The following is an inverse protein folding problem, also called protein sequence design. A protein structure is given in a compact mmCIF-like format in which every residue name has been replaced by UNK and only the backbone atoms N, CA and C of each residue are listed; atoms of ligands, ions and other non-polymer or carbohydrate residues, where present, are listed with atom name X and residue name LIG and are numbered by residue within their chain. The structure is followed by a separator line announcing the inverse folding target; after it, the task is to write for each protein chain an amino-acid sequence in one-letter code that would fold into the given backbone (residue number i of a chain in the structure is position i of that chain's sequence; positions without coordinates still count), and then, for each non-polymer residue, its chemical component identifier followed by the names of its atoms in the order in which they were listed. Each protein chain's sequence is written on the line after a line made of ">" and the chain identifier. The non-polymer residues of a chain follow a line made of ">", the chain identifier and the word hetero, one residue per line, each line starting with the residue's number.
data_IF_572613154202
#
_entry.id   IF_572613154202
#
_cell.length_a   1.000
_cell.length_b   1.000
_cell.length_c   1.000
_cell.angle_alpha   90.00
_cell.angle_beta   90.00
_cell.angle_gamma   90.00
#
_symmetry.space_group_name_H-M   'P 1'
#
loop_
_entity.id
_entity.type
_entity.pdbx_description
1 polymer ?
#
# COMPACT_ATOMS: atom_id res chain seq x y z
N UNK A 1 -12.19 47.87 -1.52
CA UNK A 1 -12.43 48.12 -2.65
C UNK A 1 -13.04 46.85 -3.18
N UNK A 2 -14.87 47.00 -3.41
CA UNK A 2 -16.17 46.20 -3.37
C UNK A 2 -16.27 45.41 -4.57
N UNK A 3 -16.69 44.00 -4.80
CA UNK A 3 -17.02 43.34 -5.72
C UNK A 3 -18.22 42.46 -5.45
N UNK A 4 -19.12 42.59 -5.74
CA UNK A 4 -20.49 42.35 -5.17
C UNK A 4 -21.76 42.07 -6.64
N UNK A 5 -22.46 40.87 -6.18
CA UNK A 5 -23.21 40.35 -7.55
C UNK A 5 -22.69 39.64 -8.51
N UNK A 6 -23.19 38.45 -8.80
CA UNK A 6 -25.10 38.00 -9.29
C UNK A 6 -25.60 36.38 -9.01
N UNK A 7 -26.61 36.10 -8.44
CA UNK A 7 -27.27 35.03 -8.07
C UNK A 7 -27.95 35.06 -10.31
N UNK A 8 -27.88 33.48 -10.29
CA UNK A 8 -29.16 33.18 -11.11
C UNK A 8 -29.37 31.40 -10.91
N UNK A 9 -30.64 31.33 -10.54
CA UNK A 9 -31.72 30.56 -10.69
C UNK A 9 -31.40 28.82 -10.98
N UNK A 10 -31.97 27.97 -10.41
CA UNK A 10 -33.12 27.22 -9.82
C UNK A 10 -33.12 25.84 -11.30
N UNK A 11 -33.18 24.62 -10.59
CA UNK A 11 -34.03 23.79 -11.54
C UNK A 11 -34.29 22.39 -10.14
N UNK A 12 -35.47 22.66 -9.16
CA UNK A 12 -36.04 21.75 -7.86
C UNK A 12 -37.18 20.64 -8.81
N UNK A 13 -36.64 19.70 -8.92
CA UNK A 13 -37.89 18.54 -8.96
C UNK A 13 -38.06 18.09 -7.53
N UNK A 14 -39.38 18.48 -6.90
CA UNK A 14 -39.97 17.42 -6.05
C UNK A 14 -41.26 16.55 -6.46
N UNK A 15 -40.52 15.09 -6.48
CA UNK A 15 -42.08 14.41 -5.57
C UNK A 15 -41.87 13.51 -4.35
N UNK A 16 -42.68 14.17 -3.37
CA UNK A 16 -43.87 14.32 -3.27
C UNK A 16 -44.67 13.33 -3.81
N UNK A 17 -45.40 12.04 -3.02
CA UNK A 17 -45.49 12.09 -1.30
C UNK A 17 -46.28 11.18 -0.63
N UNK A 18 -46.62 10.64 0.45
CA UNK A 18 -47.60 10.08 1.37
C UNK A 18 -47.80 8.21 0.33
N UNK A 19 -48.50 7.38 1.82
CA UNK A 19 -49.18 7.35 2.59
C UNK A 19 -49.54 6.22 3.32
N UNK A 20 -49.53 6.09 4.73
CA UNK A 20 -50.55 5.07 5.36
C UNK A 20 -50.16 3.94 6.04
N UNK A 21 -49.89 3.67 7.05
CA UNK A 21 -50.73 2.35 8.12
C UNK A 21 -51.37 2.70 9.66
N UNK A 22 -52.22 2.81 9.76
CA UNK A 22 -52.62 2.18 11.53
C UNK A 22 -52.65 1.10 11.82
N UNK A 23 -52.46 0.52 13.25
CA UNK A 23 -53.33 -0.50 14.04
C UNK A 23 -53.10 -2.10 13.77
N UNK A 24 -53.02 -2.59 14.77
CA UNK A 24 -53.29 -2.70 16.29
C UNK A 24 -53.48 -3.63 17.12
N UNK A 25 -53.07 -4.04 18.62
CA UNK A 25 -53.79 -5.07 19.61
C UNK A 25 -53.21 -6.23 19.75
N UNK A 26 -52.57 -6.29 20.54
CA UNK A 26 -52.67 -7.40 21.80
C UNK A 26 -53.40 -8.65 21.82
N UNK A 27 -52.71 -9.56 22.56
CA UNK A 27 -53.29 -10.66 22.94
C UNK A 27 -52.32 -11.21 24.21
N UNK A 28 -53.28 -11.42 25.26
CA UNK A 28 -52.49 -12.51 26.59
C UNK A 28 -52.66 -13.99 26.07
N UNK A 29 -51.97 -14.62 26.74
CA UNK A 29 -51.51 -15.37 28.58
C UNK A 29 -50.78 -17.06 28.50
N UNK A 30 -49.98 -17.05 29.25
CA UNK A 30 -50.31 -17.90 30.06
C UNK A 30 -48.77 -18.75 30.81
N UNK A 31 -48.93 -19.07 32.41
CA UNK A 31 -48.07 -19.56 33.22
C UNK A 31 -47.41 -21.19 33.08
N UNK A 32 -46.16 -20.79 33.81
CA UNK A 32 -46.03 -22.02 34.73
C UNK A 32 -45.61 -23.03 33.84
N UNK A 33 -43.95 -23.53 34.51
CA UNK A 33 -43.54 -24.79 35.88
C UNK A 33 -41.89 -24.89 35.56
N UNK A 34 -41.55 -24.70 36.98
CA UNK A 34 -40.30 -25.08 37.25
C UNK A 34 -40.06 -27.06 37.31
N UNK A 35 -38.59 -27.20 37.37
CA UNK A 35 -37.97 -28.14 37.39
C UNK A 35 -37.68 -28.82 36.68
N UNK A 36 -35.70 -28.90 36.61
CA UNK A 36 -34.87 -29.95 36.76
C UNK A 36 -33.43 -30.05 36.42
N UNK A 37 -33.05 -29.78 37.65
CA UNK A 37 -31.13 -29.57 37.19
C UNK A 37 -31.01 -31.06 37.34
N UNK A 38 -29.92 -31.08 35.95
CA UNK A 38 -28.77 -32.22 35.31
C UNK A 38 -27.61 -31.27 35.23
N UNK A 39 -26.84 -32.63 35.82
CA UNK A 39 -25.15 -32.87 36.64
C UNK A 39 -24.04 -32.26 34.78
N UNK A 40 -23.84 -31.29 35.05
CA UNK A 40 -22.76 -31.50 33.99
C UNK A 40 -21.38 -32.63 34.20
N UNK A 41 -21.11 -33.03 33.56
CA UNK A 41 -20.00 -33.98 33.56
C UNK A 41 -19.06 -33.09 32.72
N UNK A 42 -17.53 -32.80 33.40
CA UNK A 42 -16.27 -32.43 32.74
C UNK A 42 -16.13 -33.18 31.32
N UNK A 43 -15.95 -32.94 30.60
CA UNK A 43 -15.16 -33.36 29.36
C UNK A 43 -13.65 -33.46 29.50
N UNK A 44 -12.85 -34.44 28.98
CA UNK A 44 -11.45 -34.53 29.39
C UNK A 44 -10.79 -33.22 28.42
N UNK A 45 -10.21 -32.44 29.15
CA UNK A 45 -9.05 -31.60 28.48
C UNK A 45 -7.79 -32.07 27.48
N UNK A 46 -8.45 -31.87 26.19
CA UNK A 46 -7.54 -32.83 25.45
C UNK A 46 -6.28 -31.33 25.13
N UNK A 47 -4.87 -31.40 25.26
CA UNK A 47 -4.07 -30.18 25.24
C UNK A 47 -3.59 -30.59 24.06
N UNK A 48 -4.23 -29.82 22.77
CA UNK A 48 -3.60 -29.64 21.50
C UNK A 48 -2.73 -28.40 21.52
N UNK A 49 -1.46 -29.46 21.10
CA UNK A 49 -0.22 -28.64 20.95
C UNK A 49 -0.92 -27.61 19.72
N UNK A 50 -0.66 -26.53 19.85
CA UNK A 50 -0.98 -25.71 18.66
C UNK A 50 0.42 -25.12 18.08
N UNK A 51 1.02 -26.17 16.31
CA UNK A 51 1.20 -25.58 15.76
C UNK A 51 1.48 -23.84 15.50
N UNK A 52 2.71 -23.56 15.47
CA UNK A 52 3.08 -21.72 15.19
C UNK A 52 1.97 -21.61 14.23
N UNK A 53 0.71 -20.87 15.62
CA UNK A 53 -0.32 -19.95 14.51
C UNK A 53 0.74 -18.82 14.33
N UNK A 54 0.60 -18.72 12.62
CA UNK A 54 0.97 -17.69 12.01
C UNK A 54 -0.32 -16.29 12.62
N UNK A 55 0.26 -15.60 13.28
CA UNK A 55 -1.02 -14.72 13.58
C UNK A 55 -1.79 -14.21 12.40
N UNK A 56 -2.93 -14.35 12.48
CA UNK A 56 -3.92 -14.23 11.61
C UNK A 56 -3.79 -12.25 11.12
N UNK A 57 -3.32 -11.29 10.37
CA UNK A 57 -3.89 -10.21 10.61
C UNK A 57 -4.91 -9.94 11.10
N UNK A 58 -5.34 -9.33 11.85
CA UNK A 58 -6.28 -8.55 12.54
C UNK A 58 -7.54 -8.00 11.67
N UNK A 59 -8.56 -8.16 11.67
CA UNK A 59 -9.54 -8.40 10.46
C UNK A 59 -9.96 -7.01 10.61
N UNK A 60 -9.55 -6.13 11.16
CA UNK A 60 -10.01 -4.68 11.32
C UNK A 60 -8.58 -3.74 11.80
N UNK A 61 -8.25 -2.72 11.06
CA UNK A 61 -7.01 -1.97 11.61
C UNK A 61 -8.05 -0.52 12.46
N UNK A 62 -7.68 -0.03 13.55
CA UNK A 62 -8.27 0.79 14.06
C UNK A 62 -7.02 2.11 13.86
N UNK A 63 -7.31 3.72 13.11
CA UNK A 63 -6.50 4.32 13.02
C UNK A 63 -7.01 5.85 13.75
N UNK A 64 -6.33 6.30 14.26
CA UNK A 64 -6.03 7.55 15.35
C UNK A 64 -5.78 8.37 14.40
N UNK A 65 -6.90 9.66 14.02
CA UNK A 65 -6.73 10.72 13.29
C UNK A 65 -5.74 11.84 13.52
N UNK A 66 -4.92 12.63 12.62
CA UNK A 66 -4.37 13.44 13.58
C UNK A 66 -3.40 13.40 14.10
N UNK A 67 -3.46 11.89 15.24
CA UNK A 67 -2.70 11.84 16.32
C UNK A 67 -1.39 10.54 16.01
N UNK A 68 -0.65 10.78 16.07
CA UNK A 68 1.24 10.24 15.40
C UNK A 68 0.96 9.43 16.57
N UNK A 69 1.24 10.42 18.00
CA UNK A 69 1.56 8.97 19.53
C UNK A 69 0.60 8.04 19.61
N UNK A 70 -0.89 7.73 19.37
CA UNK A 70 -1.56 7.13 19.31
C UNK A 70 -1.23 5.69 18.35
N UNK A 71 -0.50 6.00 16.89
CA UNK A 71 -0.50 5.61 15.79
C UNK A 71 0.68 4.19 16.20
N UNK A 72 1.69 5.22 16.96
CA UNK A 72 3.03 4.50 17.44
C UNK A 72 3.17 2.87 17.52
N UNK A 73 2.41 2.52 18.20
CA UNK A 73 2.31 1.39 19.10
C UNK A 73 2.06 0.48 18.36
N UNK A 74 1.40 0.74 17.38
CA UNK A 74 0.88 -0.55 16.25
C UNK A 74 2.04 -0.63 15.20
N UNK A 75 2.82 0.21 15.00
CA UNK A 75 4.41 -0.43 14.45
C UNK A 75 4.06 -0.36 12.71
N UNK A 76 3.17 0.37 12.06
CA UNK A 76 2.77 0.79 10.81
C UNK A 76 4.74 0.80 9.80
N UNK A 77 4.48 0.14 8.64
CA UNK A 77 5.48 0.08 8.14
C UNK A 77 5.60 1.70 7.54
N UNK A 78 6.91 2.47 7.14
CA UNK A 78 6.88 3.74 6.58
C UNK A 78 6.47 3.60 4.83
N UNK A 79 6.49 5.47 4.55
CA UNK A 79 5.97 5.08 3.40
C UNK A 79 6.92 5.44 2.00
N UNK A 80 7.82 4.68 2.41
CA UNK A 80 9.50 4.79 1.73
C UNK A 80 9.00 3.65 0.97
N UNK A 81 9.61 4.37 -0.45
CA UNK A 81 9.23 2.70 -1.70
C UNK A 81 10.98 2.43 -1.60
N UNK A 82 11.46 1.18 -2.08
CA UNK A 82 12.94 0.75 -2.46
C UNK A 82 12.15 -0.35 -3.47
N UNK A 83 13.04 -0.41 -4.99
CA UNK A 83 13.19 -1.32 -5.91
C UNK A 83 14.50 -1.57 -5.91
N UNK A 84 15.12 -0.84 -5.58
CA UNK A 84 16.73 -1.27 -5.46
C UNK A 84 17.02 -2.95 -4.89
N UNK A 85 17.65 -3.76 -5.96
CA UNK A 85 17.93 -5.15 -5.71
C UNK A 85 18.69 -5.46 -4.48
N UNK A 86 20.10 -4.27 -4.80
CA UNK A 86 21.54 -5.28 -4.32
C UNK A 86 21.71 -3.60 -3.02
N UNK A 87 22.15 -4.52 -2.05
CA UNK A 87 22.97 -3.43 -1.42
C UNK A 87 24.52 -3.82 -1.92
N UNK A 88 25.31 -2.53 -1.41
CA UNK A 88 27.05 -2.41 -2.11
C UNK A 88 27.30 -3.77 -1.74
N UNK A 89 27.13 -4.65 -0.58
CA UNK A 89 28.34 -5.63 -0.22
C UNK A 89 27.11 -6.91 -0.78
N UNK A 90 25.98 -7.20 -1.15
CA UNK A 90 25.38 -8.56 -1.61
C UNK A 90 25.14 -8.14 -3.33
N UNK A 91 25.55 -6.88 -3.79
CA UNK A 91 25.57 -7.03 -5.26
C UNK A 91 26.61 -7.71 -5.85
N UNK A 92 27.50 -7.95 -5.36
CA UNK A 92 28.62 -8.78 -5.77
C UNK A 92 28.39 -10.60 -5.79
N UNK A 93 27.83 -10.96 -4.50
CA UNK A 93 27.75 -12.56 -4.33
C UNK A 93 26.24 -13.01 -4.97
N UNK A 94 25.09 -11.75 -5.05
CA UNK A 94 23.84 -11.80 -5.52
C UNK A 94 23.60 -11.54 -7.21
N UNK A 95 24.61 -11.04 -7.98
CA UNK A 95 24.74 -10.77 -8.89
C UNK A 95 25.57 -11.88 -10.04
N UNK A 96 26.46 -12.11 -9.27
CA UNK A 96 27.25 -13.61 -9.57
C UNK A 96 26.10 -14.75 -9.45
N UNK A 97 25.64 -15.23 -8.30
CA UNK A 97 24.69 -16.13 -8.20
C UNK A 97 23.12 -15.91 -9.53
N UNK A 98 22.78 -14.53 -9.96
CA UNK A 98 21.64 -14.84 -10.84
C UNK A 98 22.43 -15.03 -12.64
N UNK A 99 24.20 -14.37 -12.55
CA UNK A 99 24.38 -14.78 -13.98
C UNK A 99 24.64 -16.16 -14.09
N UNK A 100 24.92 -17.43 -12.96
CA UNK A 100 25.10 -18.43 -12.66
C UNK A 100 23.99 -19.59 -12.74
N UNK A 101 22.53 -18.80 -12.52
CA UNK A 101 21.38 -19.50 -12.91
C UNK A 101 20.92 -19.56 -14.59
N UNK A 102 22.03 -18.96 -15.15
CA UNK A 102 21.51 -19.28 -16.09
C UNK A 102 22.70 -20.36 -17.21
N UNK A 103 22.01 -21.38 -17.59
CA UNK A 103 22.30 -22.40 -17.95
C UNK A 103 23.83 -22.73 -19.15
N UNK A 104 23.63 -21.56 -20.02
CA UNK A 104 24.96 -21.21 -20.75
C UNK A 104 25.84 -20.41 -20.03
N UNK A 105 25.88 -19.73 -18.63
CA UNK A 105 27.23 -19.32 -17.91
C UNK A 105 27.39 -20.82 -17.37
N UNK A 106 26.38 -21.64 -16.50
CA UNK A 106 26.78 -22.50 -16.34
C UNK A 106 27.76 -24.11 -16.83
N UNK A 107 27.35 -24.38 -17.73
CA UNK A 107 28.29 -24.82 -18.89
C UNK A 107 29.14 -24.20 -19.40
N UNK A 108 29.70 -22.66 -19.61
CA UNK A 108 31.02 -22.36 -19.62
C UNK A 108 31.87 -22.03 -18.33
N UNK A 109 31.09 -22.01 -17.10
CA UNK A 109 31.79 -22.89 -16.01
C UNK A 109 32.22 -24.02 -15.80
N UNK A 110 31.90 -25.09 -16.31
CA UNK A 110 32.34 -26.36 -15.83
C UNK A 110 33.43 -26.45 -17.14
N UNK A 111 33.19 -26.20 -18.42
CA UNK A 111 34.72 -26.04 -19.61
C UNK A 111 35.73 -25.31 -18.96
N UNK A 112 35.56 -24.24 -18.43
CA UNK A 112 36.58 -23.17 -17.65
C UNK A 112 37.19 -24.14 -16.93
N UNK A 113 36.75 -24.83 -15.55
CA UNK A 113 37.10 -25.80 -14.61
C UNK A 113 37.95 -26.75 -15.26
N UNK A 114 37.21 -27.30 -16.29
CA UNK A 114 37.69 -28.74 -16.78
C UNK A 114 38.95 -28.58 -17.64
N UNK A 115 39.22 -27.35 -17.69
CA UNK A 115 40.58 -26.52 -18.75
C UNK A 115 41.37 -26.42 -17.91
N UNK A 116 41.49 -26.27 -16.82
CA UNK A 116 42.07 -26.54 -15.45
C UNK A 116 42.99 -27.62 -15.31
N UNK A 117 42.28 -28.58 -15.45
CA UNK A 117 43.03 -29.91 -15.37
C UNK A 117 44.48 -30.25 -16.13
N UNK A 118 45.17 -30.93 -16.23
CA UNK A 118 45.97 -31.31 -16.82
C UNK A 118 45.78 -32.39 -18.09
N UNK A 119 44.44 -32.87 -17.83
CA UNK A 119 43.82 -33.82 -19.18
C UNK A 119 43.32 -32.47 -20.50
N UNK A 120 43.48 -31.67 -20.13
CA UNK A 120 42.81 -30.66 -21.01
C UNK A 120 43.80 -30.22 -21.97
N UNK A 121 43.53 -30.30 -23.51
CA UNK A 121 44.57 -29.92 -24.81
C UNK A 121 44.72 -28.57 -24.89
N UNK A 122 43.61 -27.40 -24.01
CA UNK A 122 43.67 -26.32 -24.61
C UNK A 122 44.39 -25.41 -23.31
N UNK A 123 44.48 -24.38 -23.35
CA UNK A 123 45.18 -23.15 -22.49
C UNK A 123 44.15 -22.69 -21.64
N UNK A 124 43.67 -23.02 -20.34
CA UNK A 124 42.80 -22.86 -19.27
C UNK A 124 42.27 -21.03 -19.33
N UNK A 125 42.96 -20.32 -19.87
CA UNK A 125 43.10 -18.83 -19.93
C UNK A 125 41.92 -18.59 -21.64
N UNK A 126 42.25 -19.81 -22.43
CA UNK A 126 41.62 -19.33 -23.35
C UNK A 126 39.37 -19.39 -23.02
N UNK A 127 39.65 -19.89 -22.17
CA UNK A 127 38.01 -20.18 -21.77
C UNK A 127 37.55 -19.43 -20.38
N UNK A 128 38.59 -19.26 -19.79
CA UNK A 128 37.88 -18.22 -18.45
C UNK A 128 37.57 -16.92 -19.10
N UNK A 129 39.03 -16.65 -20.07
CA UNK A 129 38.64 -14.96 -20.40
C UNK A 129 37.87 -14.76 -21.02
N UNK A 130 37.14 -15.61 -21.74
CA UNK A 130 35.40 -14.91 -22.68
C UNK A 130 34.67 -15.43 -21.48
N UNK A 131 34.26 -16.04 -20.96
CA UNK A 131 33.86 -16.47 -19.46
C UNK A 131 33.59 -15.34 -18.61
N UNK A 132 34.63 -14.51 -18.10
CA UNK A 132 35.11 -13.58 -17.38
C UNK A 132 34.89 -12.20 -17.87
N UNK A 133 34.97 -12.05 -19.05
CA UNK A 133 34.65 -10.95 -19.83
C UNK A 133 32.76 -10.52 -19.98
N UNK A 134 32.29 -11.29 -20.42
CA UNK A 134 30.81 -11.41 -20.12
C UNK A 134 30.15 -11.54 -18.99
N UNK A 135 30.30 -12.11 -17.93
CA UNK A 135 30.25 -11.95 -16.74
C UNK A 135 30.39 -10.66 -16.28
N UNK A 136 31.34 -9.88 -16.59
CA UNK A 136 31.70 -8.54 -15.96
C UNK A 136 31.12 -7.43 -16.78
N UNK A 137 30.91 -7.57 -17.74
CA UNK A 137 29.93 -6.93 -18.46
C UNK A 137 28.50 -6.94 -18.20
N UNK A 138 28.19 -7.95 -18.23
CA UNK A 138 26.83 -8.25 -17.60
C UNK A 138 26.42 -7.33 -16.02
N UNK A 139 27.33 -8.05 -15.04
CA UNK A 139 27.19 -7.18 -14.06
C UNK A 139 27.60 -5.70 -13.71
N UNK A 140 28.67 -5.64 -14.72
CA UNK A 140 28.28 -3.60 -14.97
C UNK A 140 26.74 -3.24 -15.26
N UNK A 141 26.29 -3.81 -16.39
CA UNK A 141 25.16 -3.22 -16.79
C UNK A 141 24.04 -3.71 -15.71
N UNK A 142 24.15 -4.60 -14.98
CA UNK A 142 23.44 -4.68 -13.92
C UNK A 142 23.21 -3.91 -12.94
N UNK A 143 24.67 -3.36 -12.37
CA UNK A 143 24.83 -2.36 -11.28
C UNK A 143 24.02 -1.08 -11.89
N UNK A 144 24.62 -0.29 -13.41
CA UNK A 144 24.32 0.58 -13.69
C UNK A 144 22.45 0.72 -13.43
N UNK A 145 21.97 -0.35 -14.03
CA UNK A 145 20.19 -0.66 -13.99
C UNK A 145 19.76 -0.46 -12.70
N UNK A 146 20.60 -0.94 -11.52
CA UNK A 146 19.96 -0.69 -9.61
C UNK A 146 20.46 0.45 -9.79
N UNK A 147 21.42 0.91 -10.32
CA UNK A 147 21.87 2.84 -9.52
C UNK A 147 20.65 3.72 -10.34
N UNK A 148 20.24 3.22 -11.11
CA UNK A 148 19.05 4.37 -12.17
C UNK A 148 17.55 3.69 -11.08
N UNK A 149 17.54 2.70 -10.60
CA UNK A 149 16.29 2.49 -10.02
C UNK A 149 16.57 3.24 -8.31
N UNK A 150 18.03 3.50 -7.53
CA UNK A 150 17.85 4.14 -6.70
C UNK A 150 18.00 5.58 -6.71
N UNK A 151 18.48 6.18 -7.89
CA UNK A 151 17.98 7.46 -8.26
C UNK A 151 16.43 7.69 -8.25
N UNK A 152 15.74 6.67 -9.17
CA UNK A 152 14.12 6.83 -9.00
C UNK A 152 13.08 6.59 -7.79
N UNK A 153 13.52 6.14 -6.92
CA UNK A 153 13.46 5.64 -5.26
C UNK A 153 13.40 6.94 -4.73
N UNK A 154 15.20 7.74 -4.62
CA UNK A 154 14.99 8.62 -4.14
C UNK A 154 14.51 10.00 -4.67
N UNK A 155 13.87 10.11 -5.82
CA UNK A 155 13.07 11.11 -6.61
C UNK A 155 11.36 10.63 -6.03
N UNK A 156 11.36 9.31 -6.01
CA UNK A 156 9.97 9.36 -5.95
C UNK A 156 9.76 9.67 -4.15
N UNK A 157 10.48 9.04 -3.20
CA UNK A 157 10.27 9.12 -2.02
C UNK A 157 11.06 10.52 -1.03
N UNK A 158 11.22 11.72 -2.07
CA UNK A 158 11.06 13.14 -1.91
C UNK A 158 10.35 13.91 -2.80
N UNK A 159 9.39 13.47 -3.21
CA UNK A 159 8.03 14.34 -3.62
C UNK A 159 7.27 14.69 -2.41
N UNK A 160 7.01 16.00 -2.26
CA UNK A 160 6.39 17.32 -1.19
C UNK A 160 5.06 16.88 -1.62
N UNK A 161 4.66 16.40 -0.18
CA UNK A 161 3.44 16.93 0.05
C UNK A 161 3.15 17.71 1.19
N UNK A 162 1.40 18.08 1.29
CA UNK A 162 0.89 18.91 2.17
C UNK A 162 0.11 17.59 3.77
N UNK A 163 0.41 18.53 4.85
CA UNK A 163 0.36 16.96 5.96
C UNK A 163 0.04 18.28 6.96
N UNK A 164 -1.15 18.12 7.48
CA UNK A 164 -1.75 19.10 8.59
C UNK A 164 -1.35 18.58 9.86
N UNK A 165 -0.35 19.52 9.98
CA UNK A 165 0.19 19.74 11.85
C UNK A 165 -0.20 20.66 12.35
N UNK A 166 -1.13 20.44 13.36
CA UNK A 166 -1.80 21.23 14.43
C UNK A 166 -3.23 21.57 13.79
N UNK A 167 -3.08 23.36 13.64
CA UNK A 167 -4.09 23.70 12.20
C UNK A 167 -3.41 24.55 11.42
N UNK A 168 -1.79 24.12 10.77
CA UNK A 168 -1.46 24.47 9.25
C UNK A 168 -1.00 23.42 8.67
N UNK A 169 -0.82 23.84 7.54
CA UNK A 169 -0.40 22.78 6.37
C UNK A 169 1.04 23.24 6.33
N UNK A 170 1.72 21.75 6.48
CA UNK A 170 3.40 21.78 6.41
C UNK A 170 3.32 20.78 5.37
N UNK A 171 4.55 21.49 4.15
CA UNK A 171 4.93 20.50 3.31
C UNK A 171 5.87 19.61 3.68
N UNK A 172 5.84 18.18 3.71
CA UNK A 172 6.71 16.87 4.12
C UNK A 172 7.20 16.25 2.96
N UNK A 173 8.59 15.05 3.13
CA UNK A 173 8.55 14.47 1.93
C UNK A 173 7.74 13.42 1.64
N UNK A 174 7.26 12.74 0.70
CA UNK A 174 6.52 11.39 0.93
C UNK A 174 7.15 10.28 1.59
N UNK A 175 8.16 10.00 1.97
CA UNK A 175 8.95 8.63 2.40
C UNK A 175 8.53 8.92 4.25
N UNK A 176 7.90 10.38 4.74
CA UNK A 176 7.89 10.87 5.49
C UNK A 176 6.83 10.77 6.52
N UNK A 177 6.03 10.35 5.60
CA UNK A 177 4.00 10.18 5.52
C UNK A 177 4.00 9.06 6.85
N UNK A 178 3.31 9.24 7.96
CA UNK A 178 2.67 8.14 8.64
C UNK A 178 1.30 7.81 8.97
N UNK A 179 0.99 6.97 8.67
CA UNK A 179 -0.62 6.10 9.05
C UNK A 179 -1.37 7.47 9.97
N UNK A 180 -2.53 7.56 9.80
CA UNK A 180 -3.33 8.59 10.42
C UNK A 180 -2.87 10.36 10.26
N UNK A 181 -1.94 10.73 9.37
CA UNK A 181 -1.81 11.92 8.76
C UNK A 181 -2.67 12.16 7.80
N UNK A 182 -3.25 13.46 8.04
CA UNK A 182 -4.42 14.55 6.79
C UNK A 182 -3.07 14.85 5.81
N UNK A 183 -3.25 14.62 4.84
CA UNK A 183 -2.66 14.99 3.79
C UNK A 183 -3.76 16.10 2.89
N UNK A 184 -3.42 17.11 2.44
CA UNK A 184 -3.61 17.46 1.15
C UNK A 184 -3.21 17.35 -0.11
N UNK A 185 -4.05 16.78 -0.91
CA UNK A 185 -3.70 16.64 -2.88
C UNK A 185 -4.09 17.60 -3.65
N UNK A 186 -3.08 18.16 -4.04
CA UNK A 186 -3.48 19.44 -5.10
C UNK A 186 -4.11 18.82 -6.43
N UNK A 187 -4.45 19.93 -7.50
CA UNK A 187 -4.90 19.31 -8.47
C UNK A 187 -3.58 18.86 -9.53
N UNK A 188 -4.14 17.77 -10.03
CA UNK A 188 -3.59 16.47 -10.58
C UNK A 188 -2.02 16.44 -10.40
N UNK A 189 -1.78 16.05 -8.70
CA UNK A 189 -1.23 15.78 -7.85
C UNK A 189 -1.37 14.28 -8.12
N UNK A 190 -0.16 13.32 -7.90
CA UNK A 190 -0.18 11.56 -7.75
C UNK A 190 -0.55 11.82 -6.11
N UNK A 191 -1.55 10.70 -5.78
CA UNK A 191 -1.60 10.06 -4.82
C UNK A 191 -0.13 9.64 -3.74
N UNK A 192 -0.13 9.81 -2.62
CA UNK A 192 1.38 9.28 -1.97
C UNK A 192 1.09 7.95 -1.55
N UNK A 193 0.24 7.36 -0.76
CA UNK A 193 -0.48 6.76 -0.58
C UNK A 193 -1.99 5.98 -0.50
N UNK A 194 -2.06 5.18 -0.50
CA UNK A 194 -3.54 4.85 -0.05
C UNK A 194 -4.52 5.64 1.09
N UNK A 195 -5.37 6.51 0.47
CA UNK A 195 -6.34 7.55 1.17
C UNK A 195 -7.86 7.62 1.18
N UNK A 196 -7.89 8.08 2.53
CA UNK A 196 -9.41 7.90 2.66
C UNK A 196 -9.88 9.54 2.34
N UNK A 197 -10.47 9.73 1.66
CA UNK A 197 -11.21 11.15 1.07
C UNK A 197 -12.18 11.62 2.11
N UNK A 198 -11.98 12.82 2.36
CA UNK A 198 -12.82 13.09 3.79
C UNK A 198 -13.25 14.60 2.90
N UNK A 199 -12.53 15.70 2.35
CA UNK A 199 -13.29 17.00 1.76
C UNK A 199 -12.45 16.85 0.31
N UNK A 200 -13.39 17.91 -0.56
CA UNK A 200 -12.84 18.32 -1.72
C UNK A 200 -13.29 19.98 -1.73
N UNK A 201 -12.65 20.58 -2.84
CA UNK A 201 -12.77 22.14 -2.29
C UNK A 201 -14.01 22.19 -3.94
N UNK A 202 -14.45 21.26 -3.92
CA UNK A 202 -16.06 21.09 -5.60
C UNK A 202 -16.98 21.17 -4.27
N UNK A 203 -17.60 21.89 -4.74
CA UNK A 203 -18.98 22.49 -4.05
C UNK A 203 -19.66 20.76 -3.67
N UNK A 204 -20.12 20.14 -4.41
CA UNK A 204 -20.54 18.91 -4.39
C UNK A 204 -19.69 17.81 -3.27
N UNK A 205 -18.48 18.37 -2.88
CA UNK A 205 -18.21 17.47 -2.21
C UNK A 205 -17.03 15.90 -3.09
N UNK A 206 -17.01 16.03 -4.21
CA UNK A 206 -16.70 15.31 -5.48
C UNK A 206 -15.11 15.37 -5.89
N UNK A 207 -14.44 14.44 -5.95
CA UNK A 207 -12.91 14.73 -6.26
C UNK A 207 -13.05 13.64 -7.64
N UNK A 208 -12.86 13.86 -8.96
CA UNK A 208 -11.98 13.04 -9.90
C UNK A 208 -10.97 12.53 -10.02
N UNK A 209 -10.67 11.08 -10.18
CA UNK A 209 -9.58 10.32 -9.83
C UNK A 209 -9.25 9.75 -11.16
N UNK A 210 -7.83 9.99 -11.82
CA UNK A 210 -7.50 9.31 -12.96
C UNK A 210 -6.67 7.80 -12.38
N UNK A 211 -7.38 6.84 -13.30
CA UNK A 211 -6.56 5.63 -12.88
C UNK A 211 -6.41 4.72 -13.61
N UNK A 212 -6.02 5.31 -14.92
CA UNK A 212 -4.97 4.59 -15.69
C UNK A 212 -4.09 3.93 -15.59
N UNK A 213 -3.03 4.23 -14.56
CA UNK A 213 -2.24 4.01 -14.26
C UNK A 213 -1.94 2.36 -13.26
N UNK A 214 -3.41 2.32 -12.80
CA UNK A 214 -4.06 0.87 -12.10
C UNK A 214 -4.76 -0.02 -13.21
N UNK A 215 -5.52 0.16 -13.92
CA UNK A 215 -6.65 -0.31 -14.01
C UNK A 215 -6.41 -0.45 -16.11
N UNK A 216 -5.43 0.86 -16.48
CA UNK A 216 -5.68 1.00 -17.74
C UNK A 216 -6.79 1.77 -18.77
N UNK A 217 -7.96 1.99 -17.52
CA UNK A 217 -8.61 2.96 -18.23
C UNK A 217 -8.97 4.77 -18.34
N UNK A 218 -9.02 5.43 -18.80
CA UNK A 218 -8.94 6.64 -19.23
C UNK A 218 -9.97 7.45 -18.73
N UNK A 219 -10.87 6.97 -18.36
CA UNK A 219 -12.38 7.92 -17.59
C UNK A 219 -11.88 8.25 -16.15
N UNK A 220 -12.60 9.00 -16.07
CA UNK A 220 -11.85 10.10 -14.87
C UNK A 220 -13.15 9.37 -13.66
N UNK A 221 -12.53 8.04 -12.64
CA UNK A 221 -13.81 7.88 -11.54
C UNK A 221 -13.83 9.24 -11.00
N UNK A 222 -15.56 9.02 -10.36
CA UNK A 222 -15.88 10.10 -9.59
C UNK A 222 -15.88 9.44 -7.86
N UNK A 223 -15.22 10.28 -7.17
CA UNK A 223 -15.24 10.16 -5.85
C UNK A 223 -15.84 11.13 -4.43
N UNK A 224 -16.89 10.79 -3.76
CA UNK A 224 -17.93 11.32 -3.02
C UNK A 224 -17.44 11.90 -1.49
N UNK A 225 -17.27 12.70 -0.56
CA UNK A 225 -16.86 12.95 0.26
C UNK A 225 -17.77 12.04 1.27
N UNK A 226 -17.62 12.36 2.24
CA UNK A 226 -19.03 11.73 3.48
C UNK A 226 -19.38 12.94 3.96
N UNK A 227 -20.50 13.17 3.69
CA UNK A 227 -21.47 14.49 3.89
C UNK A 227 -20.99 15.12 5.46
N UNK A 228 -20.50 14.05 6.88
CA UNK A 228 -20.42 14.56 7.81
C UNK A 228 -18.54 15.11 7.80
N UNK A 229 -17.92 15.01 6.59
CA UNK A 229 -16.84 15.75 6.77
C UNK A 229 -16.56 16.85 5.87
N UNK A 230 -17.21 16.53 4.74
CA UNK A 230 -17.21 17.16 3.68
C UNK A 230 -16.89 18.74 3.70
N UNK A 231 -17.59 19.85 4.97
CA UNK A 231 -17.54 20.92 4.83
C UNK A 231 -16.17 21.46 5.92
N UNK A 232 -14.83 20.04 5.83
CA UNK A 232 -13.69 20.49 6.70
C UNK A 232 -12.45 20.78 5.69
N UNK A 233 -12.94 22.06 5.11
CA UNK A 233 -11.76 22.77 4.41
C UNK A 233 -11.44 23.77 4.25
N UNK A 234 -11.31 24.01 5.92
CA UNK A 234 -10.25 25.35 6.84
C UNK A 234 -10.24 24.47 8.08
N UNK A 235 -9.07 24.34 8.11
CA UNK A 235 -8.06 23.53 10.14
C UNK A 235 -8.88 24.95 11.19
#
# INVERSE_FOLDING_TARGET
>A
MSGRWDRVRIATARLGGDSSAPGSRARRSSAGSVGSVSELRPLPSRTVTLGRIQPQAPTHRTIYCNDRDANIPVGYKGNSVSTTKYNLLTFLPKGLFEQFRRVANLYFLMISILSTTPISPVHPVTNVVPLSLVLLVSLIKEAFEDWKRLQNDLAINATPVEVLQGQRWETTQWKKLQVGDIVRIKQDGFFPADLLFLASTNPDGVCYIEAANLDGETNLKIRKALEKTWDYLIP
#
